data_IF_042312146082
#
_entry.id   IF_042312146082
#
_cell.length_a   1.000
_cell.length_b   1.000
_cell.length_c   1.000
_cell.angle_alpha   90.00
_cell.angle_beta   90.00
_cell.angle_gamma   90.00
#
_symmetry.space_group_name_H-M   'P 1'
#
loop_
_entity.id
_entity.type
_entity.pdbx_description
1 polymer ?
#
# COMPACT_ATOMS: atom_id res chain seq x y z
N UNK A 1 -29.37 -60.60 37.33
CA UNK A 1 -29.73 -59.04 36.57
C UNK A 1 -28.77 -58.40 36.44
N UNK A 2 -27.76 -58.39 34.84
CA UNK A 2 -27.15 -57.62 35.05
C UNK A 2 -27.65 -56.97 33.57
N UNK A 3 -27.98 -55.62 33.81
CA UNK A 3 -27.99 -54.42 33.10
C UNK A 3 -26.54 -54.26 32.09
N UNK A 4 -26.51 -53.73 30.48
CA UNK A 4 -25.11 -54.27 30.05
C UNK A 4 -25.27 -52.58 29.49
N UNK A 5 -24.87 -51.53 29.64
CA UNK A 5 -24.86 -50.25 29.27
C UNK A 5 -24.00 -50.06 27.82
N UNK A 6 -24.65 -50.03 26.84
CA UNK A 6 -24.37 -50.20 25.15
C UNK A 6 -23.78 -48.37 25.30
N UNK A 7 -22.32 -48.23 25.35
CA UNK A 7 -22.00 -46.55 24.76
C UNK A 7 -22.01 -46.75 23.63
N UNK A 8 -22.48 -46.24 22.46
CA UNK A 8 -22.64 -46.21 20.89
C UNK A 8 -21.76 -44.86 20.45
N UNK A 9 -20.26 -45.09 20.82
CA UNK A 9 -19.15 -43.97 20.41
C UNK A 9 -19.34 -44.24 18.37
N UNK A 10 -20.13 -42.84 18.38
CA UNK A 10 -20.19 -42.56 16.75
C UNK A 10 -18.33 -42.55 16.38
N UNK A 11 -17.85 -42.96 15.23
CA UNK A 11 -16.22 -42.63 15.03
C UNK A 11 -16.70 -41.80 13.82
N UNK A 12 -16.95 -40.54 14.14
CA UNK A 12 -16.68 -39.71 12.83
C UNK A 12 -15.20 -40.12 12.12
N UNK A 13 -15.71 -40.62 10.16
CA UNK A 13 -14.77 -41.00 9.19
C UNK A 13 -14.16 -39.53 9.35
N UNK A 14 -12.57 -39.91 9.11
CA UNK A 14 -11.64 -39.16 8.95
C UNK A 14 -12.04 -38.28 6.99
N UNK A 15 -12.84 -38.98 6.39
CA UNK A 15 -13.00 -38.14 5.70
C UNK A 15 -14.09 -36.40 5.53
N UNK A 16 -14.72 -36.38 6.65
CA UNK A 16 -15.35 -35.74 6.62
C UNK A 16 -14.97 -34.19 7.86
N UNK A 17 -13.44 -34.59 8.10
CA UNK A 17 -12.44 -34.07 8.85
C UNK A 17 -11.62 -33.09 7.35
N UNK A 18 -11.54 -33.95 6.30
CA UNK A 18 -10.50 -33.77 5.35
C UNK A 18 -11.58 -32.28 4.14
N UNK A 19 -12.78 -32.43 4.52
CA UNK A 19 -13.75 -31.72 3.44
C UNK A 19 -14.20 -30.53 4.45
N UNK A 20 -14.32 -30.62 5.75
CA UNK A 20 -14.32 -28.91 6.28
C UNK A 20 -13.06 -28.33 6.10
N UNK A 21 -11.88 -28.59 5.94
CA UNK A 21 -10.75 -27.96 6.07
C UNK A 21 -10.33 -27.49 4.56
N UNK A 22 -11.03 -27.87 3.53
CA UNK A 22 -11.05 -27.52 2.19
C UNK A 22 -12.60 -26.32 1.75
N UNK A 23 -12.83 -25.71 2.52
CA UNK A 23 -13.60 -24.98 2.52
C UNK A 23 -13.43 -23.52 3.61
N UNK A 24 -12.61 -23.12 3.90
CA UNK A 24 -11.76 -22.62 4.02
C UNK A 24 -12.33 -21.19 2.80
N UNK A 25 -13.18 -20.14 2.70
CA UNK A 25 -12.98 -19.00 1.93
C UNK A 25 -11.55 -18.36 2.12
N UNK A 26 -10.86 -18.69 0.84
CA UNK A 26 -9.94 -17.17 0.37
C UNK A 26 -10.95 -16.21 0.90
N UNK A 27 -10.41 -15.42 1.99
CA UNK A 27 -10.91 -14.06 1.62
C UNK A 27 -9.05 -13.69 1.30
N UNK A 28 -9.17 -13.05 -0.13
CA UNK A 28 -8.52 -12.51 -0.38
C UNK A 28 -8.67 -10.98 0.46
N UNK A 29 -7.43 -11.03 1.24
CA UNK A 29 -7.36 -9.54 2.51
C UNK A 29 -6.29 -8.74 1.57
N UNK A 30 -7.11 -7.92 1.34
CA UNK A 30 -6.22 -6.97 0.55
C UNK A 30 -5.55 -6.46 1.17
N UNK A 31 -3.97 -6.53 0.67
CA UNK A 31 -2.69 -6.38 1.28
C UNK A 31 -2.56 -5.53 1.60
N UNK A 32 -2.93 -4.06 0.94
CA UNK A 32 -2.71 -2.85 0.91
C UNK A 32 -4.22 -1.89 1.00
N UNK A 33 -4.16 -1.20 2.20
CA UNK A 33 -5.93 -0.93 2.08
C UNK A 33 -5.70 1.06 2.62
N UNK A 34 -4.57 1.00 1.69
CA UNK A 34 -3.65 2.42 1.98
C UNK A 34 -2.87 3.03 1.03
N UNK A 35 -3.21 4.31 0.96
CA UNK A 35 -2.08 4.96 -0.46
C UNK A 35 -0.78 4.67 -0.21
N UNK A 36 -0.47 5.14 1.24
CA UNK A 36 1.03 5.47 1.54
C UNK A 36 1.49 4.60 2.81
N UNK A 37 0.62 4.54 3.96
CA UNK A 37 0.88 3.62 4.62
C UNK A 37 1.45 2.30 4.52
N UNK A 38 2.56 1.44 4.60
CA UNK A 38 2.30 -0.02 4.80
C UNK A 38 1.68 -0.99 5.18
N UNK A 39 1.40 -1.93 5.31
CA UNK A 39 1.05 -3.12 6.04
C UNK A 39 2.11 -3.54 6.19
N UNK A 40 2.05 -4.37 7.71
CA UNK A 40 2.95 -5.55 7.47
C UNK A 40 2.73 -7.05 6.67
N UNK A 41 1.79 -6.94 6.01
CA UNK A 41 0.94 -8.25 4.94
C UNK A 41 2.24 -8.23 3.49
N UNK A 42 2.56 -9.25 3.42
CA UNK A 42 3.31 -9.24 2.34
C UNK A 42 2.68 -10.48 1.13
N UNK A 43 3.03 -9.87 -0.15
CA UNK A 43 2.64 -10.18 -1.49
C UNK A 43 2.90 -12.17 -1.09
N UNK A 44 2.19 -12.82 -1.67
CA UNK A 44 1.80 -14.45 -1.69
C UNK A 44 3.05 -14.84 -2.20
N UNK A 45 3.92 -16.06 -2.24
CA UNK A 45 4.69 -17.09 -2.89
C UNK A 45 4.41 -16.53 -4.31
N UNK A 46 4.98 -15.99 -5.21
CA UNK A 46 4.52 -16.38 -6.77
C UNK A 46 3.59 -16.10 -6.83
N UNK A 47 2.52 -14.99 -6.25
CA UNK A 47 1.50 -13.84 -6.80
C UNK A 47 2.40 -12.85 -7.43
N UNK A 48 1.79 -12.41 -8.58
CA UNK A 48 1.97 -11.07 -8.79
C UNK A 48 0.70 -10.02 -9.04
N UNK A 49 1.10 -8.79 -8.02
CA UNK A 49 -0.08 -7.87 -7.87
C UNK A 49 0.20 -6.77 -9.22
N UNK A 50 -0.50 -6.25 -9.96
CA UNK A 50 -0.27 -5.23 -10.87
C UNK A 50 -1.49 -4.15 -10.15
N UNK A 51 -0.77 -2.87 -9.62
CA UNK A 51 -1.23 -1.64 -9.07
C UNK A 51 -1.64 -0.77 -10.19
N UNK A 52 -2.17 0.24 -10.30
CA UNK A 52 -2.18 1.77 -10.52
C UNK A 52 -2.65 2.37 -9.94
N UNK A 53 -2.12 3.33 -8.98
CA UNK A 53 -1.99 4.30 -8.10
C UNK A 53 -2.04 5.86 -8.71
N UNK A 54 -3.17 6.71 -8.35
CA UNK A 54 -3.20 8.11 -8.80
C UNK A 54 -3.22 9.17 -7.69
N UNK A 55 -2.46 10.11 -8.29
CA UNK A 55 -2.84 11.11 -6.67
C UNK A 55 -3.05 12.62 -7.81
N UNK A 56 -4.57 13.04 -7.49
CA UNK A 56 -4.49 14.59 -8.36
C UNK A 56 -4.57 15.46 -7.26
N UNK A 57 -4.59 16.87 -7.31
CA UNK A 57 -4.06 17.77 -6.63
C UNK A 57 -4.26 19.35 -7.17
N UNK A 58 -4.63 20.18 -6.38
CA UNK A 58 -3.86 21.77 -7.06
C UNK A 58 -3.79 22.45 -6.10
N UNK A 59 -2.45 22.85 -6.30
CA UNK A 59 -1.44 23.52 -4.82
C UNK A 59 -2.09 25.23 -5.41
N UNK A 60 -1.87 25.81 -3.96
CA UNK A 60 -2.07 27.04 -4.12
C UNK A 60 -0.82 27.56 -5.38
N UNK A 61 -1.23 28.47 -6.11
CA UNK A 61 -0.08 29.39 -7.13
C UNK A 61 0.32 28.57 -8.32
N UNK A 62 -0.32 26.79 -8.42
CA UNK A 62 0.38 26.15 -9.44
C UNK A 62 -0.88 25.32 -10.43
N UNK A 63 -0.85 24.73 -11.06
CA UNK A 63 -1.69 24.12 -11.76
C UNK A 63 -1.97 22.81 -11.27
N UNK A 64 -3.28 22.33 -11.46
CA UNK A 64 -4.14 21.03 -11.29
C UNK A 64 -3.25 20.03 -12.15
N UNK A 65 -2.67 19.47 -11.09
CA UNK A 65 -1.73 18.00 -11.25
C UNK A 65 -2.13 16.80 -11.30
N UNK A 66 -2.09 15.51 -11.69
CA UNK A 66 -1.86 14.26 -12.05
C UNK A 66 -1.06 13.46 -11.64
N UNK A 67 -0.73 12.72 -10.87
CA UNK A 67 0.39 12.06 -10.94
C UNK A 67 -0.23 10.61 -11.00
N UNK A 68 0.37 9.52 -11.44
CA UNK A 68 0.13 8.13 -11.77
C UNK A 68 1.36 7.44 -11.63
N UNK A 69 1.32 6.58 -10.75
CA UNK A 69 2.33 5.34 -11.15
C UNK A 69 1.43 3.25 -11.73
N UNK A 70 2.07 2.91 -12.09
CA UNK A 70 2.13 1.51 -12.62
C UNK A 70 3.32 0.91 -11.69
N UNK A 71 2.50 -0.06 -10.85
CA UNK A 71 3.13 -1.24 -9.69
C UNK A 71 3.26 -2.35 -10.36
N UNK A 72 4.38 -3.10 -10.36
CA UNK A 72 4.44 -4.54 -10.14
C UNK A 72 5.19 -5.25 -8.81
N UNK A 73 4.13 -5.68 -7.96
CA UNK A 73 4.33 -6.61 -7.06
C UNK A 73 4.65 -7.86 -7.19
N UNK A 74 5.81 -8.30 -6.44
CA UNK A 74 5.71 -9.76 -6.88
C UNK A 74 6.43 -10.42 -5.49
N UNK A 75 5.41 -11.45 -5.04
CA UNK A 75 5.53 -11.91 -3.84
C UNK A 75 6.96 -13.04 -3.87
N UNK A 76 8.27 -13.31 -3.91
CA UNK A 76 9.60 -13.53 -3.78
C UNK A 76 9.40 -15.11 -2.72
N UNK A 77 9.26 -14.60 -1.63
CA UNK A 77 9.27 -15.65 -0.58
C UNK A 77 8.02 -15.13 0.34
N UNK A 78 7.68 -15.90 1.50
CA UNK A 78 6.83 -15.35 2.38
C UNK A 78 7.30 -14.47 3.59
N UNK A 79 8.48 -14.14 3.40
CA UNK A 79 8.86 -12.86 3.57
C UNK A 79 9.47 -12.08 3.03
N UNK A 80 9.68 -12.10 1.89
CA UNK A 80 10.10 -11.35 1.12
C UNK A 80 9.68 -10.80 -0.47
N UNK A 81 9.13 -9.53 -0.49
CA UNK A 81 8.22 -8.93 -1.84
C UNK A 81 8.66 -8.12 -2.84
N UNK A 82 9.28 -8.28 -3.43
CA UNK A 82 10.06 -7.53 -4.87
C UNK A 82 8.77 -6.28 -5.52
N UNK A 83 8.93 -5.14 -5.58
CA UNK A 83 8.13 -3.93 -6.38
C UNK A 83 8.77 -3.35 -7.46
N UNK A 84 8.49 -2.89 -8.41
CA UNK A 84 8.71 -2.34 -9.46
C UNK A 84 7.88 -0.88 -9.89
N UNK A 85 8.19 -0.45 -10.10
CA UNK A 85 7.02 1.25 -10.17
C UNK A 85 7.94 1.85 -11.35
N UNK A 86 6.59 2.27 -12.22
CA UNK A 86 6.79 3.37 -13.50
C UNK A 86 5.79 4.48 -13.07
N UNK A 87 6.66 5.71 -12.82
CA UNK A 87 5.88 7.05 -11.82
C UNK A 87 5.87 8.02 -13.58
N UNK A 88 4.84 8.73 -13.40
CA UNK A 88 4.91 9.85 -14.59
C UNK A 88 3.66 10.94 -13.76
N UNK A 89 3.75 12.34 -14.54
CA UNK A 89 2.50 13.07 -14.17
C UNK A 89 2.19 13.98 -15.06
N UNK A 90 1.14 14.16 -15.21
CA UNK A 90 0.69 15.28 -16.23
C UNK A 90 -0.04 16.75 -15.32
N UNK A 91 0.61 17.53 -15.77
CA UNK A 91 -0.06 19.01 -15.19
C UNK A 91 -0.76 19.80 -16.00
N UNK A 92 -1.81 20.28 -15.99
CA UNK A 92 -2.80 21.34 -16.81
C UNK A 92 -2.08 22.67 -17.17
N UNK A 93 -1.99 22.99 -18.85
CA UNK A 93 -1.52 24.07 -19.05
C UNK A 93 0.10 23.38 -19.06
N UNK A 94 0.23 22.71 -19.42
CA UNK A 94 1.61 22.11 -18.95
C UNK A 94 2.28 20.92 -20.06
N UNK A 95 2.64 19.74 -19.19
CA UNK A 95 3.24 18.55 -20.11
C UNK A 95 2.61 17.21 -19.54
N UNK A 96 2.30 16.08 -20.34
CA UNK A 96 2.57 14.76 -19.61
C UNK A 96 4.28 14.30 -19.91
N UNK A 97 4.39 14.43 -18.25
CA UNK A 97 5.96 13.28 -18.52
C UNK A 97 6.50 11.84 -17.77
N UNK A 98 7.09 11.04 -18.31
CA UNK A 98 8.07 10.15 -17.20
C UNK A 98 8.15 10.88 -16.91
N UNK A 99 8.35 9.80 -15.16
CA UNK A 99 8.89 11.08 -13.94
C UNK A 99 10.40 9.94 -14.00
N UNK A 100 10.18 8.46 -13.40
CA UNK A 100 11.21 7.42 -13.33
C UNK A 100 11.18 6.20 -12.98
N UNK A 101 11.66 5.81 -12.41
CA UNK A 101 11.04 4.36 -11.87
C UNK A 101 11.47 3.88 -10.65
N UNK A 102 11.14 3.31 -9.93
CA UNK A 102 11.72 2.89 -8.35
C UNK A 102 11.46 1.31 -8.13
N UNK A 103 12.67 1.23 -7.50
CA UNK A 103 12.58 -0.45 -7.05
C UNK A 103 12.74 -0.77 -5.80
N UNK A 104 11.55 -1.45 -5.55
CA UNK A 104 11.17 -1.66 -3.62
C UNK A 104 11.53 -3.03 -3.23
N UNK A 105 11.93 -3.12 -1.88
CA UNK A 105 12.10 -4.70 -1.14
C UNK A 105 11.86 -4.86 0.07
N UNK A 106 10.36 -5.32 0.17
CA UNK A 106 10.04 -5.59 1.74
C UNK A 106 10.53 -6.50 2.18
N UNK A 107 10.96 -7.09 3.52
CA UNK A 107 11.74 -8.20 4.25
C UNK A 107 10.50 -7.93 5.31
N UNK A 108 10.34 -9.04 5.84
CA UNK A 108 9.79 -9.47 6.84
C UNK A 108 10.51 -10.91 7.71
N UNK A 109 11.45 -10.15 8.96
CA UNK A 109 11.97 -11.02 9.70
C UNK A 109 12.01 -11.63 10.38
N UNK A 110 10.83 -11.35 10.99
CA UNK A 110 9.76 -11.97 11.73
C UNK A 110 8.49 -12.58 11.39
N UNK A 111 8.12 -14.38 10.99
CA UNK A 111 7.37 -15.07 10.44
C UNK A 111 6.35 -15.45 11.44
N UNK A 112 5.03 -15.68 11.19
CA UNK A 112 4.24 -15.55 11.84
C UNK A 112 3.13 -14.09 12.42
N UNK A 113 2.01 -14.54 12.72
CA UNK A 113 1.01 -13.38 13.70
C UNK A 113 1.62 -12.82 14.91
N UNK A 114 1.81 -11.61 15.22
CA UNK A 114 2.32 -11.21 16.48
C UNK A 114 2.24 -9.91 16.76
N UNK A 115 1.57 -9.44 17.70
CA UNK A 115 1.27 -8.21 18.64
C UNK A 115 1.51 -7.05 17.84
N UNK A 116 2.87 -6.82 17.45
CA UNK A 116 3.62 -6.22 16.29
C UNK A 116 4.43 -6.70 15.47
N UNK A 117 4.28 -6.76 14.00
CA UNK A 117 4.64 -7.62 13.05
C UNK A 117 5.32 -6.28 12.39
N UNK A 118 6.99 -6.43 12.71
CA UNK A 118 7.86 -5.34 11.83
C UNK A 118 8.48 -5.75 10.21
N UNK A 119 8.39 -5.24 9.34
CA UNK A 119 8.73 -5.32 7.91
C UNK A 119 10.12 -4.15 7.77
N UNK A 120 11.09 -4.52 7.42
CA UNK A 120 12.47 -3.59 7.05
C UNK A 120 12.09 -3.67 4.95
N UNK A 121 11.49 -1.92 4.44
CA UNK A 121 11.30 -1.59 3.77
C UNK A 121 12.53 -1.08 2.99
N UNK A 122 12.98 -0.85 2.01
CA UNK A 122 14.48 -0.38 1.25
C UNK A 122 13.51 -0.29 -0.45
N UNK A 123 14.02 1.32 -0.15
CA UNK A 123 14.01 1.17 -2.06
C UNK A 123 14.62 2.12 -2.77
N UNK A 124 15.41 2.25 -4.06
CA UNK A 124 16.25 2.56 -4.78
C UNK A 124 14.93 3.62 -6.04
N UNK A 125 15.21 4.72 -5.55
CA UNK A 125 14.37 6.02 -6.84
C UNK A 125 15.54 6.16 -7.57
N UNK A 126 15.08 6.17 -9.35
CA UNK A 126 15.57 7.25 -10.24
C UNK A 126 14.75 7.63 -10.82
N UNK A 127 14.13 9.27 -10.20
CA UNK A 127 13.43 9.67 -11.30
C UNK A 127 13.71 11.30 -11.49
N UNK A 128 12.63 11.99 -11.94
CA UNK A 128 13.14 13.66 -11.93
C UNK A 128 12.49 14.24 -11.37
N UNK A 129 12.09 15.47 -10.70
CA UNK A 129 11.89 16.06 -9.70
C UNK A 129 10.52 15.83 -9.60
N UNK A 130 9.90 15.28 -8.66
CA UNK A 130 8.37 14.57 -8.98
C UNK A 130 7.35 15.59 -8.05
N UNK A 131 6.96 15.45 -8.66
CA UNK A 131 5.32 16.71 -8.08
C UNK A 131 4.10 15.75 -7.84
N UNK A 132 4.19 14.37 -8.41
CA UNK A 132 3.51 13.06 -7.69
C UNK A 132 3.58 13.49 -5.93
N UNK A 133 3.29 13.86 -5.25
CA UNK A 133 3.36 13.37 -4.12
C UNK A 133 2.74 12.30 -3.91
N UNK A 134 3.33 11.08 -3.76
CA UNK A 134 3.30 9.13 -2.89
C UNK A 134 3.12 9.34 -2.19
N UNK A 135 4.15 9.99 -1.06
CA UNK A 135 4.34 10.54 -0.03
C UNK A 135 5.25 11.74 0.26
N UNK A 136 4.95 11.91 1.56
CA UNK A 136 6.14 13.07 2.15
C UNK A 136 7.10 12.99 3.04
N UNK A 137 8.55 13.31 2.45
CA UNK A 137 9.76 13.15 3.50
C UNK A 137 9.34 14.90 3.36
N UNK A 138 11.25 14.89 4.76
CA UNK A 138 11.63 15.99 5.03
C UNK A 138 10.73 17.29 4.93
N UNK A 139 11.19 18.20 3.89
CA UNK A 139 10.61 19.39 3.79
C UNK A 139 9.63 19.55 2.33
N UNK A 140 9.30 18.12 2.05
CA UNK A 140 8.30 18.00 0.34
C UNK A 140 7.05 19.04 0.60
N UNK A 141 6.71 19.75 -0.21
CA UNK A 141 4.83 20.39 -0.12
C UNK A 141 5.05 21.19 -0.97
N UNK A 142 4.08 22.27 -0.72
CA UNK A 142 3.44 23.21 -1.61
C UNK A 142 4.55 24.03 -2.98
N UNK A 143 5.88 23.76 -2.67
CA UNK A 143 6.93 24.97 -3.45
C UNK A 143 7.17 23.99 -4.81
N UNK A 144 7.15 23.10 -4.52
CA UNK A 144 7.39 21.55 -5.44
C UNK A 144 7.09 21.51 -6.50
N UNK A 145 5.53 22.19 -6.30
CA UNK A 145 4.52 22.35 -7.44
C UNK A 145 4.80 23.41 -8.11
N UNK A 146 5.29 24.59 -8.20
CA UNK A 146 5.53 25.51 -8.90
C UNK A 146 6.20 25.65 -9.92
N UNK A 147 7.53 24.54 -10.03
CA UNK A 147 8.55 24.73 -11.48
C UNK A 147 7.04 24.07 -12.87
N UNK A 148 7.89 24.10 -13.93
CA UNK A 148 7.04 23.47 -14.78
C UNK A 148 7.67 22.41 -14.85
N UNK A 149 7.07 21.00 -15.51
CA UNK A 149 7.45 19.51 -15.88
C UNK A 149 8.98 19.97 -16.65
N UNK A 150 8.88 20.68 -17.55
CA UNK A 150 9.90 20.91 -18.51
C UNK A 150 11.25 20.81 -17.69
N UNK A 151 11.07 22.11 -16.64
CA UNK A 151 12.13 22.38 -16.12
C UNK A 151 12.45 21.27 -14.80
N UNK A 152 11.34 20.60 -14.17
CA UNK A 152 11.55 19.76 -13.33
C UNK A 152 12.02 18.16 -13.53
N UNK A 153 11.58 18.19 -14.80
CA UNK A 153 12.14 16.92 -15.67
C UNK A 153 13.87 16.69 -15.98
N UNK A 154 14.78 17.97 -15.76
CA UNK A 154 15.44 18.31 -15.50
C UNK A 154 16.60 18.10 -14.39
N UNK A 155 15.65 18.08 -13.30
CA UNK A 155 16.41 17.89 -11.63
C UNK A 155 16.39 16.10 -11.78
N UNK A 156 17.61 15.48 -11.41
CA UNK A 156 17.70 13.97 -11.78
C UNK A 156 18.09 13.74 -10.36
N UNK A 157 16.90 13.07 -9.54
CA UNK A 157 16.99 12.59 -7.95
C UNK A 157 17.46 10.89 -8.34
N UNK A 158 18.34 10.52 -7.50
CA UNK A 158 18.17 9.05 -7.33
C UNK A 158 18.69 9.14 -5.56
N UNK A 159 17.28 8.41 -5.18
CA UNK A 159 17.70 8.23 -3.76
C UNK A 159 17.60 6.98 -3.41
N UNK A 160 17.65 6.96 -1.84
CA UNK A 160 17.24 5.47 -1.08
C UNK A 160 16.33 5.28 -0.04
N UNK A 161 15.19 5.25 0.00
CA UNK A 161 14.29 5.10 1.30
C UNK A 161 14.36 3.84 1.80
N UNK A 162 14.33 4.29 3.07
CA UNK A 162 14.10 3.32 4.10
C UNK A 162 13.00 3.21 5.05
N UNK A 163 12.11 2.16 5.30
CA UNK A 163 11.28 2.03 6.27
C UNK A 163 11.25 1.23 6.96
N UNK A 164 10.93 1.38 8.64
CA UNK A 164 10.14 0.75 9.50
C UNK A 164 9.30 0.38 9.31
N UNK A 165 8.13 -1.08 9.02
CA UNK A 165 6.78 -0.71 8.94
C UNK A 165 6.46 -1.87 10.35
N UNK A 166 5.42 -0.84 10.74
CA UNK A 166 5.36 -2.26 12.40
C UNK A 166 3.07 -2.18 11.78
N UNK A 167 3.28 -3.12 12.25
CA UNK A 167 1.47 -3.73 11.16
C UNK A 167 0.83 -5.16 13.08
N UNK A 168 0.15 -4.23 13.37
CA UNK A 168 -1.03 -4.72 13.70
C UNK A 168 -2.27 -5.38 13.24
N UNK A 169 -2.38 -6.50 13.65
CA UNK A 169 -4.16 -6.80 13.56
C UNK A 169 -4.96 -7.87 14.45
N UNK A 170 -5.65 -7.10 14.87
CA UNK A 170 -6.74 -7.09 16.23
C UNK A 170 -8.38 -6.96 16.19
N UNK A 171 -8.60 -8.19 15.88
CA UNK A 171 -10.31 -8.26 16.00
C UNK A 171 -11.06 -7.75 14.44
N UNK A 172 -10.07 -7.76 13.39
CA UNK A 172 -10.22 -7.53 12.27
C UNK A 172 -9.67 -5.78 12.32
N UNK A 173 -9.76 -5.18 13.32
CA UNK A 173 -8.44 -3.84 12.94
C UNK A 173 -7.01 -4.25 12.33
N UNK A 174 -6.76 -3.42 11.10
CA UNK A 174 -5.46 -3.50 11.20
C UNK A 174 -4.91 -1.64 11.39
N UNK A 175 -3.59 -2.19 12.02
CA UNK A 175 -3.39 -1.07 12.60
C UNK A 175 -1.82 -0.69 12.01
N UNK A 176 -1.36 0.19 11.00
CA UNK A 176 -0.35 0.36 10.89
C UNK A 176 0.82 1.76 11.08
N UNK A 177 2.19 1.95 11.08
CA UNK A 177 3.22 2.47 11.39
C UNK A 177 3.92 2.65 10.53
N UNK A 178 4.44 3.50 9.84
CA UNK A 178 5.94 3.15 9.25
C UNK A 178 6.98 4.67 9.45
N UNK A 179 7.75 4.51 9.54
CA UNK A 179 8.96 5.43 9.97
C UNK A 179 9.55 5.80 9.06
N UNK A 180 9.84 6.52 8.61
CA UNK A 180 10.25 6.66 6.88
C UNK A 180 11.75 7.10 7.16
N UNK A 181 12.90 7.09 6.59
CA UNK A 181 14.05 8.05 6.37
C UNK A 181 14.61 7.96 4.69
N UNK A 182 15.12 8.74 4.24
CA UNK A 182 14.97 8.96 2.66
C UNK A 182 16.76 9.98 2.78
N UNK A 183 17.26 9.41 1.63
CA UNK A 183 18.52 9.94 1.02
C UNK A 183 18.89 10.26 -0.39
N UNK A 184 18.74 11.43 -0.72
CA UNK A 184 19.12 12.05 -2.03
C UNK A 184 20.58 11.73 -1.86
N UNK A 185 21.19 10.65 -2.71
CA UNK A 185 22.73 10.34 -2.68
C UNK A 185 23.65 11.46 -3.56
N UNK A 186 23.01 12.72 -4.28
CA UNK A 186 23.99 13.82 -4.51
C UNK A 186 24.34 14.88 -3.67
N UNK A 187 24.12 14.56 -1.82
CA UNK A 187 24.51 15.01 -1.13
C UNK A 187 23.67 16.15 -0.16
N UNK A 188 22.38 15.45 0.01
CA UNK A 188 21.77 15.95 0.71
C UNK A 188 21.17 15.61 1.74
N UNK A 189 21.22 16.40 2.75
CA UNK A 189 21.00 15.68 4.54
C UNK A 189 19.43 14.17 4.29
N UNK A 190 20.03 13.72 5.39
CA UNK A 190 18.58 12.38 5.82
C UNK A 190 17.66 12.98 5.79
N UNK A 191 16.86 13.11 5.30
CA UNK A 191 15.37 13.73 5.61
C UNK A 191 14.04 12.25 6.15
N UNK A 192 13.47 13.01 6.88
CA UNK A 192 12.28 12.11 7.78
C UNK A 192 10.62 12.09 7.08
N UNK A 193 10.04 11.06 7.53
CA UNK A 193 8.60 11.22 7.47
C UNK A 193 8.27 10.28 8.17
N UNK A 194 6.43 10.40 8.13
CA UNK A 194 5.84 9.40 8.73
C UNK A 194 4.73 8.79 8.11
N UNK A 195 3.78 7.59 8.32
CA UNK A 195 2.76 7.15 7.65
C UNK A 195 2.05 6.43 9.01
N UNK A 196 0.95 6.68 9.05
CA UNK A 196 0.18 5.98 10.24
C UNK A 196 -1.91 5.80 9.56
N UNK A 197 -1.89 4.36 9.48
CA UNK A 197 -3.01 4.44 9.22
C UNK A 197 -3.47 3.09 10.12
N UNK A 198 -5.08 3.21 10.14
CA UNK A 198 -6.22 2.25 10.78
C UNK A 198 -6.82 2.13 9.49
N UNK A 199 -7.68 0.55 9.64
CA UNK A 199 -8.83 0.14 8.71
C UNK A 199 -9.45 -1.21 9.50
N UNK A 200 -10.66 -1.20 8.64
CA UNK A 200 -11.21 -2.37 9.06
C UNK A 200 -12.21 -2.98 7.70
N UNK A 201 -12.31 -4.21 7.44
CA UNK A 201 -13.58 -4.45 6.95
C UNK A 201 -15.12 -4.13 7.61
N UNK A 202 -16.29 -3.84 6.73
CA UNK A 202 -17.14 -3.11 6.90
C UNK A 202 -17.74 -4.40 7.54
N UNK A 203 -17.70 -5.88 7.23
CA UNK A 203 -18.37 -7.07 7.74
C UNK A 203 -17.09 -8.34 7.97
N UNK A 204 -16.60 -8.43 8.75
CA UNK A 204 -15.84 -9.72 9.09
C UNK A 204 -16.26 -10.84 8.64
N UNK A 205 -17.80 -10.99 8.71
CA UNK A 205 -18.21 -12.74 8.02
C UNK A 205 -18.59 -12.53 6.52
N UNK A 206 -17.96 -13.45 5.85
CA UNK A 206 -18.72 -13.63 4.60
C UNK A 206 -20.32 -13.73 4.65
N UNK A 207 -20.80 -13.08 3.68
CA UNK A 207 -22.42 -13.13 3.34
C UNK A 207 -22.45 -15.01 2.57
N UNK A 208 -23.64 -15.52 3.11
CA UNK A 208 -24.30 -16.64 2.50
C UNK A 208 -24.39 -16.23 1.20
N UNK A 209 -24.43 -15.42 0.60
CA UNK A 209 -25.31 -15.47 -0.89
C UNK A 209 -24.06 -14.55 -1.49
N UNK A 210 -23.60 -15.14 -3.22
CA UNK A 210 -22.72 -13.91 -3.85
C UNK A 210 -23.10 -12.63 -3.99
N UNK A 211 -22.65 -11.78 -3.98
CA UNK A 211 -22.90 -10.49 -3.90
C UNK A 211 -21.61 -9.32 -4.42
N UNK A 212 -22.04 -8.38 -5.00
CA UNK A 212 -20.50 -7.77 -5.87
C UNK A 212 -21.01 -7.03 -5.02
N UNK A 213 -21.63 -5.57 -3.94
CA UNK A 213 -21.93 -4.86 -2.93
C UNK A 213 -22.06 -5.23 -1.70
N UNK A 214 -21.55 -6.26 -0.90
CA UNK A 214 -21.39 -7.21 0.22
C UNK A 214 -20.75 -6.26 1.25
N UNK A 215 -20.92 -5.97 2.61
CA UNK A 215 -20.52 -5.14 3.42
C UNK A 215 -18.89 -5.68 3.39
N UNK A 216 -18.79 -6.99 3.60
CA UNK A 216 -17.51 -7.51 4.00
C UNK A 216 -16.56 -7.55 2.30
N UNK A 217 -17.15 -6.63 1.45
CA UNK A 217 -15.76 -6.21 0.27
C UNK A 217 -15.33 -5.16 0.35
N UNK A 218 -15.85 -4.39 1.15
CA UNK A 218 -15.80 -3.12 1.68
C UNK A 218 -14.81 -2.72 2.77
N UNK A 219 -13.42 -2.22 3.02
CA UNK A 219 -12.87 -2.16 4.11
C UNK A 219 -13.12 -0.36 3.93
N UNK A 220 -12.96 0.31 4.86
CA UNK A 220 -13.47 1.91 4.81
C UNK A 220 -11.82 1.81 6.66
N UNK A 221 -10.94 3.05 5.93
CA UNK A 221 -9.59 3.54 7.00
C UNK A 221 -9.79 5.16 7.22
N UNK A 222 -8.85 5.19 7.83
CA UNK A 222 -8.52 6.67 8.28
C UNK A 222 -6.64 6.52 7.87
N UNK A 223 -6.04 7.33 7.33
CA UNK A 223 -4.83 7.32 6.90
C UNK A 223 -4.21 9.10 7.27
N UNK A 224 -3.39 9.02 8.05
CA UNK A 224 -2.11 10.59 8.75
C UNK A 224 -0.59 9.93 7.65
N UNK A 225 0.05 10.84 7.24
CA UNK A 225 1.21 10.88 7.00
C UNK A 225 2.01 12.25 6.79
N UNK A 226 3.19 12.47 6.90
CA UNK A 226 3.64 14.06 6.52
C UNK A 226 5.58 13.45 6.95
N UNK A 227 5.64 14.69 6.46
CA UNK A 227 7.46 15.06 7.02
C UNK A 227 7.65 15.37 7.99
N UNK A 228 9.10 15.32 8.48
CA UNK A 228 9.01 15.08 9.79
C UNK A 228 10.80 16.31 9.29
N UNK A 229 11.05 16.30 8.38
CA UNK A 229 12.01 17.96 8.02
C UNK A 229 13.39 16.63 7.90
N UNK A 230 14.19 17.08 8.18
CA UNK A 230 15.74 16.59 8.02
C UNK A 230 16.40 16.52 9.29
N UNK A 231 17.81 16.13 9.03
CA UNK A 231 18.54 15.54 10.43
C UNK A 231 19.12 17.18 10.56
N UNK A 232 18.87 17.77 10.30
CA UNK A 232 19.27 19.30 10.93
C UNK A 232 18.51 20.45 11.10
N UNK A 233 17.18 20.17 11.00
CA UNK A 233 15.71 20.65 11.17
C UNK A 233 14.75 19.68 11.66
N UNK A 234 14.99 18.41 12.52
CA UNK A 234 14.27 17.72 12.66
C UNK A 234 12.76 18.25 13.62
N UNK A 235 11.53 18.04 12.85
CA UNK A 235 10.09 18.42 13.47
C UNK A 235 9.01 18.51 12.20
N UNK A 236 8.26 19.46 13.16
CA UNK A 236 6.71 19.51 12.27
C UNK A 236 6.88 21.02 11.66
N UNK A 237 7.67 21.45 11.91
CA UNK A 237 7.71 22.87 11.19
C UNK A 237 8.61 23.07 9.54
N UNK A 238 8.09 23.62 8.72
CA UNK A 238 7.51 23.54 7.62
C UNK A 238 7.81 22.40 6.71
N UNK A 239 6.85 21.34 7.13
CA UNK A 239 6.47 20.20 6.63
C UNK A 239 5.28 19.61 6.57
N UNK A 240 5.46 19.11 5.12
CA UNK A 240 3.36 18.72 4.62
C UNK A 240 2.75 17.92 5.37
N UNK A 241 1.43 17.97 6.32
CA UNK A 241 0.73 16.84 6.45
C UNK A 241 -0.36 16.56 5.93
N UNK A 242 -1.05 15.38 5.91
CA UNK A 242 -2.17 14.78 5.41
C UNK A 242 -3.20 14.26 6.00
N UNK A 243 -4.21 14.28 6.32
CA UNK A 243 -5.31 13.10 7.04
C UNK A 243 -6.24 13.03 6.08
N UNK A 244 -6.92 11.95 5.52
CA UNK A 244 -8.25 11.53 4.72
C UNK A 244 -8.81 10.05 5.35
N UNK A 245 -9.73 9.82 5.22
CA UNK A 245 -10.39 8.87 4.92
C UNK A 245 -9.74 7.69 3.58
N UNK A 246 -9.88 6.29 3.89
CA UNK A 246 -9.65 5.57 2.78
C UNK A 246 -11.17 4.30 2.73
N UNK A 247 -11.06 4.45 1.28
CA UNK A 247 -11.94 2.89 1.20
C UNK A 247 -11.66 2.52 -0.16
N UNK A 248 -11.60 1.03 0.22
CA UNK A 248 -11.36 -0.21 -0.66
C UNK A 248 -13.09 -0.81 -1.26
N UNK A 249 -13.33 -1.42 -2.13
CA UNK A 249 -13.91 -2.18 -2.78
C UNK A 249 -13.57 -3.45 -3.50
N UNK A 250 -13.26 -4.88 -2.76
CA UNK A 250 -12.95 -5.48 -3.96
C UNK A 250 -13.82 -6.64 -4.90
N UNK A 251 -13.79 -6.50 -6.15
CA UNK A 251 -15.06 -6.89 -6.87
C UNK A 251 -14.62 -8.48 -6.92
N UNK A 252 -15.98 -9.26 -7.14
CA UNK A 252 -15.76 -10.90 -7.43
C UNK A 252 -14.81 -11.17 -8.05
N UNK A 253 -14.59 -10.65 -9.02
CA UNK A 253 -13.31 -11.38 -9.74
C UNK A 253 -11.60 -11.19 -9.23
N UNK A 254 -11.80 -10.40 -7.99
CA UNK A 254 -10.46 -9.64 -7.28
C UNK A 254 -9.79 -8.72 -7.44
N UNK A 255 -10.48 -8.15 -8.69
CA UNK A 255 -10.14 -6.56 -8.72
C UNK A 255 -10.65 -5.75 -7.23
N UNK A 256 -9.86 -5.06 -7.11
CA UNK A 256 -10.12 -4.23 -6.17
C UNK A 256 -10.01 -2.35 -6.51
N UNK A 257 -10.92 -1.49 -6.00
CA UNK A 257 -10.90 -0.28 -6.44
C UNK A 257 -11.14 0.58 -4.82
N UNK A 258 -9.06 1.61 -4.98
CA UNK A 258 -9.08 2.21 -4.07
C UNK A 258 -9.31 3.57 -3.66
N UNK A 259 -9.74 4.11 -3.07
CA UNK A 259 -10.42 6.35 -2.69
C UNK A 259 -9.99 6.60 -1.83
N UNK A 260 -9.39 7.87 -2.14
CA UNK A 260 -8.85 8.28 -0.61
C UNK A 260 -9.19 10.46 -0.91
N UNK A 261 -10.18 10.82 -0.32
CA UNK A 261 -10.16 12.44 0.26
C UNK A 261 -8.86 12.49 0.71
N UNK A 262 -7.91 13.44 0.32
CA UNK A 262 -6.79 13.69 1.65
C UNK A 262 -6.73 15.11 2.19
N UNK A 263 -6.76 15.66 3.17
CA UNK A 263 -6.75 16.84 3.69
C UNK A 263 -5.38 17.53 4.23
N UNK A 264 -4.81 18.22 3.31
CA UNK A 264 -3.57 19.37 3.89
C UNK A 264 -4.04 19.68 5.37
N UNK A 265 -2.71 19.81 5.96
CA UNK A 265 -3.35 19.92 7.64
C UNK A 265 -2.80 21.90 7.86
N UNK A 266 -1.76 22.10 6.97
CA UNK A 266 -1.42 23.39 7.50
C UNK A 266 -1.44 24.25 5.96
N UNK A 267 -0.46 24.99 5.81
CA UNK A 267 0.02 26.12 4.84
C UNK A 267 0.70 25.11 3.78
N UNK A 268 1.96 24.59 4.62
CA UNK A 268 3.24 23.87 3.48
C UNK A 268 2.20 22.65 2.79
N UNK A 269 1.11 22.01 2.92
CA UNK A 269 0.64 21.12 2.22
C UNK A 269 -0.71 21.69 1.22
N UNK A 270 -0.80 20.83 0.01
CA UNK A 270 -1.75 21.05 -1.09
C UNK A 270 -3.10 20.88 0.02
N UNK A 271 -4.32 21.70 -0.14
CA UNK A 271 -5.18 21.85 0.71
C UNK A 271 -5.68 20.04 0.18
N UNK A 272 -6.35 19.83 -0.74
CA UNK A 272 -6.98 18.92 -0.88
C UNK A 272 -6.09 17.80 -2.12
N UNK A 273 -6.09 16.60 -1.70
CA UNK A 273 -5.65 15.32 -2.33
C UNK A 273 -6.64 14.32 -2.48
N UNK A 274 -6.66 13.88 -4.42
CA UNK A 274 -7.68 13.06 -4.35
C UNK A 274 -6.96 11.55 -4.77
N UNK A 275 -7.08 10.69 -4.12
CA UNK A 275 -6.23 9.18 -4.54
C UNK A 275 -7.02 8.39 -4.73
N UNK A 276 -6.92 7.79 -5.89
CA UNK A 276 -7.57 6.26 -6.32
C UNK A 276 -6.83 5.62 -6.80
N UNK A 277 -6.80 4.39 -6.91
CA UNK A 277 -6.28 2.90 -7.07
C UNK A 277 -7.07 1.97 -7.89
N UNK A 278 -6.14 1.23 -8.58
CA UNK A 278 -6.81 -0.25 -9.27
C UNK A 278 -5.77 -1.11 -9.04
N UNK A 279 -6.12 -2.33 -8.55
CA UNK A 279 -5.29 -3.36 -8.07
C UNK A 279 -6.09 -4.73 -8.92
N UNK A 280 -5.05 -5.62 -9.01
CA UNK A 280 -5.69 -6.97 -9.48
C UNK A 280 -4.23 -7.79 -9.49
N UNK A 281 -4.45 -8.71 -8.83
CA UNK A 281 -3.46 -10.12 -8.60
C UNK A 281 -3.64 -11.09 -9.14
N UNK A 282 -2.59 -11.69 -9.63
CA UNK A 282 -2.52 -12.72 -10.80
C UNK A 282 -1.75 -13.85 -10.01
N UNK A 283 -2.62 -14.56 -9.42
CA UNK A 283 -2.26 -16.05 -8.81
C UNK A 283 -1.28 -16.88 -9.27
N UNK A 284 0.26 -17.44 -8.64
CA UNK A 284 1.13 -18.41 -9.17
C UNK A 284 1.30 -17.81 -10.64
N UNK A 285 1.77 -16.54 -10.69
CA UNK A 285 1.77 -16.25 -12.34
C UNK A 285 3.05 -16.51 -12.98
N UNK A 286 4.22 -17.50 -12.54
CA UNK A 286 4.91 -18.24 -12.92
C UNK A 286 4.75 -19.58 -14.00
N UNK A 287 3.65 -20.04 -12.98
CA UNK A 287 2.85 -21.05 -13.47
C UNK A 287 2.53 -21.13 -14.87
N UNK A 288 1.93 -20.30 -15.69
CA UNK A 288 1.62 -19.74 -16.81
C UNK A 288 2.30 -19.80 -18.22
N UNK A 289 3.59 -19.53 -17.49
CA UNK A 289 5.07 -19.78 -18.76
C UNK A 289 5.11 -21.26 -18.88
N UNK A 290 5.04 -22.01 -17.75
CA UNK A 290 5.41 -23.48 -17.41
C UNK A 290 4.49 -24.42 -18.29
N UNK A 291 3.24 -24.10 -18.62
CA UNK A 291 2.12 -24.58 -19.11
C UNK A 291 2.19 -25.01 -20.47
N UNK A 292 3.41 -24.28 -21.49
CA UNK A 292 3.53 -24.06 -22.73
C UNK A 292 4.48 -25.57 -23.31
N UNK A 293 5.32 -26.12 -22.28
CA UNK A 293 5.89 -27.26 -22.44
C UNK A 293 5.19 -28.84 -22.36
N UNK A 294 4.07 -28.82 -22.00
CA UNK A 294 3.36 -30.35 -22.00
C UNK A 294 2.39 -30.27 -23.38
#
# INVERSE_FOLDING_TARGET
>A
MQLGCNCCGTKMKPTVLLLILSLAPLLAAQERPYFVTYTHEMEEPGNLEIEMFNVAGHPPGANLFFGSNIEFEYGVKAWWTSEFYLDGQSTQNDSTIFTGFRWENRIRPVMGEHWINPVIYAEFENTSADKALREVVGHDGVPDFLSRNAVARLDKEREMELKLILGSNYRGWNISENIIAEKNLSNDPWEFGYAWAVSRPLRLAASAHKCTFCAERFQAGLEMYGGLGDRYSFGLNQTSHYLGPTVNWTAPNGTTLSFSPQFGLNDYSVPHLYRFGISYEIEQFLSYFHRGDR
#
